data_IF_009405577221
#
_entry.id   IF_009405577221
#
_cell.length_a   1.000
_cell.length_b   1.000
_cell.length_c   1.000
_cell.angle_alpha   90.00
_cell.angle_beta   90.00
_cell.angle_gamma   90.00
#
_symmetry.space_group_name_H-M   'P 1'
#
loop_
_entity.id
_entity.type
_entity.pdbx_description
1 polymer ?
#
# COMPACT_ATOMS: atom_id res chain seq x y z
N UNK A 1 72.86 46.02 -59.60
CA UNK A 1 72.07 44.45 -60.01
C UNK A 1 70.97 44.26 -58.75
N UNK A 2 69.72 44.39 -59.16
CA UNK A 2 68.21 43.75 -58.33
C UNK A 2 67.74 42.88 -58.53
N UNK A 3 68.13 41.92 -57.26
CA UNK A 3 67.74 40.86 -57.49
C UNK A 3 66.28 40.54 -56.86
N UNK A 4 65.22 39.99 -57.46
CA UNK A 4 64.38 39.94 -57.83
C UNK A 4 63.67 38.90 -56.96
N UNK A 5 63.44 38.63 -55.93
CA UNK A 5 62.81 37.66 -54.78
C UNK A 5 60.77 37.10 -55.27
N UNK A 6 61.02 36.52 -56.22
CA UNK A 6 59.40 35.94 -56.78
C UNK A 6 59.01 34.62 -55.36
N UNK A 7 57.76 35.70 -54.34
CA UNK A 7 57.34 34.72 -53.90
C UNK A 7 56.28 33.95 -54.36
N UNK A 8 56.74 32.59 -54.55
CA UNK A 8 55.65 31.55 -55.02
C UNK A 8 54.35 31.73 -53.69
N UNK A 9 53.09 32.12 -53.47
CA UNK A 9 51.97 31.79 -52.72
C UNK A 9 51.29 30.63 -53.52
N UNK A 10 51.35 28.94 -52.71
CA UNK A 10 50.71 28.74 -52.86
C UNK A 10 49.10 28.32 -52.03
N UNK A 11 48.28 28.07 -52.77
CA UNK A 11 46.76 28.24 -52.12
C UNK A 11 46.59 26.71 -50.87
N UNK A 12 46.85 26.60 -49.74
CA UNK A 12 46.45 25.87 -48.86
C UNK A 12 45.13 25.62 -49.03
N UNK A 13 44.43 24.48 -49.75
CA UNK A 13 42.89 23.68 -49.92
C UNK A 13 42.83 22.86 -48.30
N UNK A 14 42.27 23.99 -47.90
CA UNK A 14 41.41 23.32 -46.84
C UNK A 14 40.56 21.74 -47.00
N UNK A 15 41.36 21.10 -46.92
CA UNK A 15 39.99 19.90 -47.03
C UNK A 15 38.88 19.43 -46.16
N UNK A 16 38.02 20.43 -45.93
CA UNK A 16 37.01 19.92 -45.11
C UNK A 16 36.52 18.92 -45.24
N UNK A 17 36.84 17.66 -44.21
CA UNK A 17 36.21 16.11 -44.23
C UNK A 17 34.78 16.62 -43.95
N UNK A 18 33.65 15.89 -44.01
CA UNK A 18 32.28 16.42 -43.61
C UNK A 18 32.84 15.21 -42.58
N UNK A 19 32.07 16.23 -41.56
CA UNK A 19 32.15 15.07 -40.26
C UNK A 19 30.89 13.80 -40.40
N UNK A 20 30.51 13.06 -39.90
CA UNK A 20 29.61 11.57 -39.93
C UNK A 20 28.76 12.37 -39.14
N UNK A 21 27.72 13.11 -39.71
CA UNK A 21 26.27 13.69 -38.89
C UNK A 21 26.08 12.22 -37.63
N UNK A 22 26.31 12.04 -36.98
CA UNK A 22 26.14 11.06 -35.62
C UNK A 22 24.67 11.20 -35.72
N UNK A 23 23.57 10.40 -35.83
CA UNK A 23 22.17 10.80 -36.79
C UNK A 23 21.49 10.37 -34.90
N UNK A 24 21.21 11.69 -34.31
CA UNK A 24 20.57 11.51 -32.79
C UNK A 24 19.61 10.76 -32.76
N UNK A 25 19.48 9.99 -32.27
CA UNK A 25 18.29 8.77 -31.83
C UNK A 25 17.33 9.43 -31.36
N UNK A 26 16.73 10.15 -31.99
CA UNK A 26 15.32 10.86 -31.20
C UNK A 26 14.45 10.62 -29.86
N UNK A 27 14.23 10.06 -30.39
CA UNK A 27 13.59 8.74 -29.54
C UNK A 27 13.51 7.08 -30.16
N UNK A 28 13.20 6.34 -28.60
CA UNK A 28 13.41 5.03 -28.84
C UNK A 28 11.96 4.44 -28.35
N UNK A 29 11.43 3.26 -29.17
CA UNK A 29 10.52 2.05 -28.95
C UNK A 29 10.89 1.12 -27.91
N UNK A 30 10.22 1.21 -26.77
CA UNK A 30 10.11 0.32 -25.67
C UNK A 30 9.23 -1.21 -25.72
N UNK A 31 7.86 -0.38 -26.31
CA UNK A 31 7.28 -2.04 -26.82
C UNK A 31 6.59 -1.28 -28.06
N UNK A 32 5.77 -2.52 -28.89
CA UNK A 32 5.01 -1.92 -29.84
C UNK A 32 3.06 -3.19 -29.50
N UNK A 33 2.24 -2.49 -29.34
CA UNK A 33 0.98 -3.18 -28.78
C UNK A 33 -0.08 -3.02 -30.15
N UNK A 34 -0.65 -4.02 -30.44
CA UNK A 34 -1.31 -3.96 -31.84
C UNK A 34 -1.30 -2.83 -32.64
N UNK A 35 0.30 -2.34 -32.85
CA UNK A 35 0.65 -0.98 -34.06
C UNK A 35 1.01 -0.07 -32.99
N UNK A 36 0.63 0.20 -32.10
CA UNK A 36 0.67 1.28 -31.05
C UNK A 36 1.65 1.43 -30.47
N UNK A 37 2.49 1.96 -30.29
CA UNK A 37 4.04 1.90 -29.92
C UNK A 37 4.05 3.20 -28.51
N UNK A 38 4.63 2.00 -27.71
CA UNK A 38 4.94 3.12 -26.06
C UNK A 38 6.54 3.61 -26.57
N UNK A 39 7.18 4.71 -26.73
CA UNK A 39 8.62 5.33 -26.29
C UNK A 39 8.96 5.58 -25.37
N UNK A 40 10.48 5.54 -25.61
CA UNK A 40 11.24 5.92 -24.17
C UNK A 40 10.69 7.17 -23.14
N UNK A 41 10.16 8.10 -23.97
CA UNK A 41 9.86 9.20 -23.33
C UNK A 41 8.36 8.92 -22.31
N UNK A 42 7.30 8.34 -22.75
CA UNK A 42 6.35 7.83 -22.44
C UNK A 42 6.41 6.87 -21.46
N UNK A 43 7.72 6.28 -21.57
CA UNK A 43 8.05 5.10 -20.66
C UNK A 43 8.11 5.72 -19.49
N UNK A 44 9.42 7.03 -19.50
CA UNK A 44 9.98 7.59 -18.41
C UNK A 44 9.02 8.30 -17.81
N UNK A 45 8.09 8.96 -18.13
CA UNK A 45 7.13 9.76 -17.81
C UNK A 45 6.02 9.01 -16.69
N UNK A 46 5.83 7.25 -17.48
CA UNK A 46 4.65 6.49 -16.24
C UNK A 46 5.95 6.55 -15.13
N UNK A 47 7.14 6.14 -14.92
CA UNK A 47 8.19 5.45 -14.04
C UNK A 47 7.96 6.80 -13.24
N UNK A 48 8.15 8.34 -13.63
CA UNK A 48 7.99 9.04 -12.77
C UNK A 48 6.55 9.43 -12.00
N UNK A 49 5.38 8.95 -12.69
CA UNK A 49 4.08 9.13 -11.89
C UNK A 49 3.60 7.96 -10.71
N UNK A 50 3.94 6.76 -11.41
CA UNK A 50 4.74 5.64 -10.57
C UNK A 50 4.98 5.95 -9.01
N UNK A 51 6.40 6.26 -8.92
CA UNK A 51 7.62 6.92 -8.15
C UNK A 51 6.55 7.49 -7.39
N UNK A 52 6.01 9.15 -7.69
CA UNK A 52 5.41 10.33 -7.20
C UNK A 52 4.00 9.80 -6.12
N UNK A 53 3.41 8.86 -7.12
CA UNK A 53 2.09 8.08 -6.22
C UNK A 53 2.25 6.79 -5.27
N UNK A 54 3.82 6.13 -5.33
CA UNK A 54 4.29 5.77 -3.95
C UNK A 54 5.29 6.21 -3.07
N UNK A 55 4.83 7.58 -3.06
CA UNK A 55 5.58 8.84 -2.43
C UNK A 55 7.06 8.17 -2.05
N UNK A 56 7.45 7.70 -2.99
CA UNK A 56 9.22 7.38 -3.27
C UNK A 56 9.89 8.90 -2.79
N UNK A 57 11.16 8.94 -2.04
CA UNK A 57 11.93 9.65 -2.28
C UNK A 57 12.91 9.82 -2.78
N UNK A 58 13.45 10.69 -3.68
CA UNK A 58 14.67 10.77 -4.92
C UNK A 58 15.79 9.80 -4.78
N UNK A 59 16.09 9.71 -3.19
CA UNK A 59 17.31 8.83 -3.05
C UNK A 59 16.89 6.67 -3.86
N UNK A 60 15.46 7.14 -3.61
CA UNK A 60 14.91 5.26 -3.39
C UNK A 60 14.34 4.96 -4.88
N UNK A 61 14.48 5.95 -5.78
CA UNK A 61 13.32 5.95 -6.88
C UNK A 61 14.44 4.91 -7.99
N UNK A 62 15.75 5.17 -7.61
CA UNK A 62 16.34 3.55 -8.28
C UNK A 62 16.16 2.40 -7.84
N UNK A 63 15.99 2.33 -6.60
CA UNK A 63 15.46 1.10 -6.12
C UNK A 63 13.88 0.43 -6.51
N UNK A 64 13.29 1.75 -6.28
CA UNK A 64 12.01 1.25 -6.58
C UNK A 64 11.57 0.62 -8.56
N UNK A 65 12.47 1.50 -8.90
CA UNK A 65 12.23 1.21 -10.76
C UNK A 65 12.87 -0.11 -10.31
N UNK A 66 14.06 -0.12 -10.26
CA UNK A 66 14.09 -1.51 -10.57
C UNK A 66 13.51 -2.91 -9.88
N UNK A 67 12.78 -2.58 -8.79
CA UNK A 67 11.49 -4.20 -8.29
C UNK A 67 9.89 -3.66 -9.47
N UNK A 68 9.98 -2.65 -9.80
CA UNK A 68 8.52 -2.43 -10.28
C UNK A 68 8.42 -2.10 -11.87
N UNK A 69 9.44 -1.99 -12.50
CA UNK A 69 9.83 -1.25 -13.89
C UNK A 69 9.00 -2.56 -14.97
N UNK A 70 9.05 -3.59 -14.66
CA UNK A 70 8.32 -4.81 -15.57
C UNK A 70 6.46 -4.34 -15.31
N UNK A 71 6.42 -4.05 -13.99
CA UNK A 71 4.93 -4.08 -13.45
C UNK A 71 4.32 -2.78 -14.44
N UNK A 72 5.38 -1.37 -14.26
CA UNK A 72 4.83 -0.21 -14.80
C UNK A 72 4.86 -0.55 -16.79
N UNK A 73 5.53 -1.61 -17.10
CA UNK A 73 5.70 -1.56 -18.71
C UNK A 73 4.34 -2.12 -18.88
N UNK A 74 3.91 -3.16 -17.58
CA UNK A 74 3.03 -3.94 -18.10
C UNK A 74 1.46 -3.21 -17.91
N UNK A 75 1.36 -2.56 -17.29
CA UNK A 75 0.43 -1.09 -16.91
C UNK A 75 0.16 -0.30 -18.11
N UNK A 76 1.14 0.19 -18.80
CA UNK A 76 1.20 0.77 -19.99
C UNK A 76 0.91 0.11 -21.29
N UNK A 77 1.10 -0.98 -21.35
CA UNK A 77 0.66 -2.25 -22.21
C UNK A 77 -0.98 -2.26 -22.55
N UNK A 78 -1.37 -2.65 -21.03
CA UNK A 78 -3.04 -2.89 -20.33
C UNK A 78 -3.54 -1.73 -20.74
N UNK A 79 -2.89 -0.61 -20.74
CA UNK A 79 -3.89 1.01 -21.15
C UNK A 79 -3.63 0.81 -22.16
N UNK A 80 -2.99 0.66 -23.04
CA UNK A 80 -3.13 0.78 -24.38
C UNK A 80 -4.59 -0.26 -25.07
N UNK A 81 -4.23 -1.55 -24.41
CA UNK A 81 -5.28 -2.39 -25.10
C UNK A 81 -6.61 -2.24 -24.31
N UNK A 82 -6.60 -1.71 -23.03
CA UNK A 82 -8.13 -1.63 -22.92
C UNK A 82 -9.15 -0.15 -23.43
N UNK A 83 -7.99 0.83 -24.05
CA UNK A 83 -8.13 1.91 -25.29
C UNK A 83 -8.63 1.32 -26.28
N UNK A 84 -8.14 0.40 -26.57
CA UNK A 84 -8.55 -0.13 -27.99
C UNK A 84 -9.36 -0.65 -27.88
N UNK A 85 -10.05 -1.84 -26.82
CA UNK A 85 -10.82 -2.45 -26.96
C UNK A 85 -11.96 -1.69 -26.36
N UNK A 86 -11.93 -0.83 -25.79
CA UNK A 86 -13.02 0.59 -26.13
C UNK A 86 -13.23 0.69 -27.10
N UNK A 87 -12.38 1.19 -28.13
CA UNK A 87 -12.85 2.08 -29.23
C UNK A 87 -13.06 1.03 -30.18
N UNK A 88 -13.34 -0.24 -29.92
CA UNK A 88 -13.30 -1.61 -31.25
C UNK A 88 -15.40 -1.45 -30.15
N UNK A 89 -15.03 -1.21 -28.84
CA UNK A 89 -16.63 -1.30 -28.50
C UNK A 89 -17.66 -0.23 -29.11
N UNK A 90 -16.74 0.83 -29.44
CA UNK A 90 -17.57 1.68 -29.97
C UNK A 90 -17.32 2.53 -28.48
N UNK A 91 -17.02 2.31 -27.44
CA UNK A 91 -16.63 3.16 -26.48
C UNK A 91 -16.16 4.58 -26.83
N UNK A 92 -16.07 5.75 -26.45
CA UNK A 92 -15.98 7.21 -26.86
C UNK A 92 -16.27 8.11 -26.19
N UNK A 93 -15.39 9.11 -25.35
CA UNK A 93 -15.87 10.11 -24.56
C UNK A 93 -16.37 11.26 -25.03
N UNK A 94 -17.14 12.21 -25.61
CA UNK A 94 -17.54 13.15 -27.02
C UNK A 94 -17.04 14.31 -26.40
N UNK A 95 -16.11 15.03 -27.35
CA UNK A 95 -15.24 16.05 -27.03
C UNK A 95 -16.44 17.42 -26.17
N UNK A 96 -17.51 17.45 -25.58
CA UNK A 96 -17.91 18.38 -25.21
C UNK A 96 -17.68 17.67 -23.86
N UNK A 97 -17.86 16.52 -23.23
CA UNK A 97 -18.26 15.92 -21.90
C UNK A 97 -16.49 16.20 -21.91
N UNK A 98 -16.09 15.71 -22.67
CA UNK A 98 -14.19 16.45 -22.54
C UNK A 98 -14.06 17.64 -21.38
N UNK A 99 -14.83 18.92 -22.50
CA UNK A 99 -14.80 20.32 -21.86
C UNK A 99 -15.40 20.69 -20.76
N UNK A 100 -16.85 19.59 -20.37
CA UNK A 100 -17.45 20.18 -19.13
C UNK A 100 -16.42 19.42 -17.71
N UNK A 101 -15.62 18.24 -18.07
CA UNK A 101 -14.50 17.85 -17.12
C UNK A 101 -14.03 19.03 -16.87
N UNK A 102 -13.23 19.03 -17.44
CA UNK A 102 -12.12 20.71 -17.84
C UNK A 102 -12.79 21.27 -16.49
N UNK A 103 -14.35 22.15 -17.54
CA UNK A 103 -14.57 23.16 -16.61
C UNK A 103 -14.99 22.37 -15.16
N UNK A 104 -15.72 21.09 -15.01
CA UNK A 104 -15.55 21.01 -13.44
C UNK A 104 -14.41 20.87 -12.56
N UNK A 105 -13.23 21.01 -13.23
CA UNK A 105 -11.99 20.64 -12.69
C UNK A 105 -11.23 22.05 -12.51
N UNK A 106 -11.56 23.09 -12.83
CA UNK A 106 -11.30 24.19 -12.81
C UNK A 106 -12.36 25.20 -11.89
N UNK A 107 -13.78 24.53 -11.31
CA UNK A 107 -14.45 24.80 -11.13
C UNK A 107 -13.99 24.34 -9.09
N UNK A 108 -13.59 22.90 -9.43
CA UNK A 108 -12.57 22.54 -8.12
C UNK A 108 -11.66 22.91 -7.38
N UNK A 109 -11.06 23.55 -8.47
CA UNK A 109 -9.23 24.15 -7.89
C UNK A 109 -9.59 25.43 -8.11
N UNK A 110 -10.39 26.34 -8.05
CA UNK A 110 -10.67 27.96 -7.74
C UNK A 110 -9.80 28.28 -8.96
N UNK A 111 -10.07 27.64 -10.01
CA UNK A 111 -9.53 28.57 -11.38
C UNK A 111 -10.65 29.02 -11.74
N UNK A 112 -10.42 30.28 -12.03
CA UNK A 112 -11.93 31.29 -12.58
C UNK A 112 -11.13 31.88 -13.83
N UNK A 113 -9.88 32.09 -13.87
CA UNK A 113 -9.31 32.66 -15.41
C UNK A 113 -8.52 31.47 -16.02
N UNK A 114 -8.50 31.87 -17.23
CA UNK A 114 -7.55 30.83 -18.29
C UNK A 114 -5.79 31.55 -18.41
N UNK A 115 -6.11 32.60 -17.80
CA UNK A 115 -4.60 32.69 -17.27
C UNK A 115 -3.89 31.60 -16.16
N UNK A 116 -4.68 31.86 -15.27
CA UNK A 116 -4.56 30.90 -14.01
C UNK A 116 -4.44 29.09 -14.39
N UNK A 117 -5.58 28.65 -15.83
CA UNK A 117 -5.48 27.53 -15.87
C UNK A 117 -4.41 26.88 -16.58
N UNK A 118 -3.72 28.03 -17.66
CA UNK A 118 -2.51 27.70 -18.47
C UNK A 118 -1.50 27.80 -17.50
N UNK A 119 -1.35 28.85 -16.32
CA UNK A 119 -0.59 28.61 -15.19
C UNK A 119 0.08 26.79 -14.38
N UNK A 120 -1.35 26.60 -14.39
CA UNK A 120 -1.29 25.43 -13.36
C UNK A 120 -1.30 24.24 -14.45
N UNK A 121 -1.52 24.41 -16.05
CA UNK A 121 -0.88 23.41 -17.10
C UNK A 121 0.54 23.51 -17.03
N UNK A 122 1.23 24.50 -17.00
CA UNK A 122 2.62 24.58 -17.22
C UNK A 122 3.30 24.28 -15.77
N UNK A 123 2.71 24.62 -14.83
CA UNK A 123 3.14 23.77 -14.07
C UNK A 123 3.39 22.26 -13.73
N UNK A 124 2.61 21.41 -14.50
CA UNK A 124 2.47 20.18 -14.34
C UNK A 124 2.91 19.91 -15.55
N UNK A 125 3.71 20.97 -16.08
CA UNK A 125 4.29 20.26 -17.14
C UNK A 125 3.48 20.09 -18.88
N UNK A 126 2.21 20.19 -18.81
CA UNK A 126 1.26 19.46 -19.68
C UNK A 126 0.68 20.65 -20.17
N UNK A 127 0.25 20.27 -21.49
CA UNK A 127 -0.72 21.02 -22.62
C UNK A 127 -2.06 21.24 -22.48
N UNK A 128 -2.79 21.66 -22.99
CA UNK A 128 -4.26 21.80 -22.68
C UNK A 128 -4.70 20.31 -23.52
N UNK A 129 -4.20 20.11 -25.18
CA UNK A 129 -4.21 19.23 -25.68
C UNK A 129 -4.00 17.62 -24.94
N UNK A 130 -2.70 17.75 -24.34
CA UNK A 130 -2.16 16.66 -23.29
C UNK A 130 -3.48 15.88 -22.09
N UNK A 131 -4.30 16.95 -21.75
CA UNK A 131 -4.89 17.25 -20.45
C UNK A 131 -6.40 16.66 -20.81
N UNK A 132 -6.79 17.00 -22.63
CA UNK A 132 -7.65 16.47 -23.16
C UNK A 132 -7.91 14.98 -23.08
N UNK A 133 -6.44 14.25 -24.02
CA UNK A 133 -6.51 13.23 -24.28
C UNK A 133 -6.50 12.41 -23.01
N UNK A 134 -5.56 13.01 -21.91
CA UNK A 134 -5.63 12.12 -20.88
C UNK A 134 -7.17 11.15 -20.15
N UNK A 135 -7.68 12.94 -19.91
CA UNK A 135 -9.32 12.83 -19.65
C UNK A 135 -9.70 11.79 -20.52
N UNK A 136 -9.99 11.78 -21.89
CA UNK A 136 -10.65 10.86 -22.84
C UNK A 136 -10.03 9.52 -22.83
N UNK A 137 -9.10 9.21 -22.52
CA UNK A 137 -8.17 7.75 -22.52
C UNK A 137 -8.80 7.50 -20.95
N UNK A 138 -9.02 7.78 -20.06
CA UNK A 138 -9.11 7.55 -18.29
C UNK A 138 -10.54 7.10 -18.46
N UNK A 139 -11.55 8.14 -19.10
CA UNK A 139 -13.30 7.78 -19.33
C UNK A 139 -13.22 6.48 -20.48
N UNK A 140 -12.47 6.30 -21.13
CA UNK A 140 -12.23 5.43 -22.34
C UNK A 140 -12.32 4.12 -21.80
N UNK A 141 -11.59 4.16 -20.50
CA UNK A 141 -11.01 2.89 -20.02
C UNK A 141 -12.26 2.23 -19.01
N UNK A 142 -12.63 3.49 -18.45
CA UNK A 142 -13.42 3.33 -17.12
C UNK A 142 -14.78 3.15 -17.61
N UNK A 143 -15.03 3.46 -18.87
CA UNK A 143 -16.49 2.90 -19.84
C UNK A 143 -16.10 1.31 -20.20
N UNK A 144 -15.10 0.96 -20.23
CA UNK A 144 -14.90 -0.44 -21.34
C UNK A 144 -14.99 -1.43 -19.76
N UNK A 145 -14.12 -1.01 -18.26
CA UNK A 145 -14.31 -1.65 -17.38
C UNK A 145 -15.53 -1.55 -16.81
N UNK A 146 -16.20 -0.55 -16.77
CA UNK A 146 -17.51 -0.56 -15.61
C UNK A 146 -18.71 -1.02 -16.98
N UNK A 147 -18.55 -1.58 -18.26
CA UNK A 147 -19.31 -2.65 -19.18
C UNK A 147 -18.78 -4.03 -19.02
N UNK A 148 -17.23 -4.36 -19.27
CA UNK A 148 -17.42 -5.38 -19.10
C UNK A 148 -16.67 -6.31 -17.52
N UNK A 149 -16.83 -5.90 -16.89
CA UNK A 149 -15.75 -6.52 -15.61
C UNK A 149 -16.77 -5.96 -14.14
N UNK A 150 -17.28 -4.94 -14.29
CA UNK A 150 -18.26 -4.76 -13.01
C UNK A 150 -19.36 -5.04 -12.99
N UNK A 151 -20.42 -5.46 -14.07
CA UNK A 151 -21.38 -6.39 -14.11
C UNK A 151 -21.34 -7.80 -13.75
N UNK A 152 -19.70 -8.59 -13.31
CA UNK A 152 -19.22 -9.92 -12.91
C UNK A 152 -19.10 -10.01 -11.57
N UNK A 153 -19.71 -8.64 -11.36
CA UNK A 153 -18.87 -8.92 -9.53
C UNK A 153 -20.62 -8.08 -8.86
N UNK A 154 -20.48 -8.96 -7.74
CA UNK A 154 -21.76 -9.31 -6.82
C UNK A 154 -20.41 -9.50 -5.65
N UNK A 155 -21.66 -9.17 -4.08
CA UNK A 155 -21.17 -9.51 -3.02
C UNK A 155 -22.42 -9.49 -1.96
N UNK A 156 -23.24 -10.81 -2.06
CA UNK A 156 -24.42 -10.94 -1.26
C UNK A 156 -24.41 -11.19 0.32
N UNK A 157 -25.70 -11.03 0.78
CA UNK A 157 -25.51 -10.81 2.22
C UNK A 157 -25.21 -12.00 2.89
N UNK A 158 -25.17 -13.23 2.22
CA UNK A 158 -25.27 -14.40 2.58
C UNK A 158 -23.15 -14.47 2.55
N UNK A 159 -22.89 -14.04 1.33
CA UNK A 159 -21.44 -14.23 1.38
C UNK A 159 -20.93 -13.35 2.17
N UNK A 160 -21.13 -11.99 2.79
CA UNK A 160 -20.97 -11.27 3.86
C UNK A 160 -20.96 -12.06 5.45
N UNK A 161 -21.72 -12.71 5.52
CA UNK A 161 -22.16 -13.37 6.68
C UNK A 161 -21.29 -14.58 7.01
N UNK A 162 -20.95 -15.59 5.61
CA UNK A 162 -20.36 -16.87 5.57
C UNK A 162 -18.20 -16.12 5.96
N UNK A 163 -18.26 -15.19 5.47
CA UNK A 163 -17.12 -14.83 5.34
C UNK A 163 -16.93 -14.02 6.81
N UNK A 164 -17.67 -13.39 7.44
CA UNK A 164 -17.43 -12.69 9.07
C UNK A 164 -17.27 -14.23 9.87
N UNK A 165 -18.09 -14.96 9.68
CA UNK A 165 -17.97 -15.88 10.43
C UNK A 165 -16.93 -16.96 10.13
N UNK A 166 -16.16 -16.92 8.92
CA UNK A 166 -14.69 -17.48 8.83
C UNK A 166 -13.68 -16.74 9.65
N UNK A 167 -13.96 -15.70 9.74
CA UNK A 167 -12.47 -14.75 9.89
C UNK A 167 -13.59 -13.86 11.86
N UNK A 168 -14.20 -14.56 12.21
CA UNK A 168 -14.53 -14.00 13.40
C UNK A 168 -13.39 -14.50 14.69
N UNK A 169 -13.32 -15.61 14.77
CA UNK A 169 -12.71 -15.45 16.00
C UNK A 169 -10.89 -15.37 15.86
N UNK A 170 -10.43 -14.64 14.37
CA UNK A 170 -9.33 -14.52 14.39
C UNK A 170 -9.15 -12.93 14.22
N UNK A 171 -10.07 -12.17 13.67
CA UNK A 171 -10.46 -10.92 13.61
C UNK A 171 -11.53 -9.79 14.02
N UNK A 172 -12.36 -10.33 14.40
CA UNK A 172 -13.53 -9.85 15.11
C UNK A 172 -14.02 -10.01 16.49
N UNK A 173 -12.76 -10.91 17.16
CA UNK A 173 -12.79 -11.80 18.47
C UNK A 173 -12.01 -11.02 18.99
N UNK A 174 -12.15 -10.08 20.32
CA UNK A 174 -10.91 -9.90 21.25
C UNK A 174 -11.38 -10.73 22.49
N UNK A 175 -10.26 -11.18 22.88
CA UNK A 175 -9.88 -12.62 23.91
C UNK A 175 -9.68 -11.54 25.20
N UNK A 176 -10.30 -12.12 26.49
CA UNK A 176 -10.47 -11.86 27.81
C UNK A 176 -8.64 -11.68 27.97
N UNK A 177 -8.40 -10.60 28.53
CA UNK A 177 -7.45 -10.75 29.17
C UNK A 177 -6.73 -10.31 30.82
N UNK A 178 -5.64 -10.28 30.76
CA UNK A 178 -5.65 -9.93 32.90
C UNK A 178 -4.20 -9.42 32.54
N UNK A 179 -4.16 -8.29 33.51
CA UNK A 179 -2.47 -7.92 33.78
C UNK A 179 -2.08 -8.56 35.30
N UNK A 180 -1.20 -9.34 35.39
CA UNK A 180 -0.67 -10.45 36.35
C UNK A 180 0.77 -9.78 36.82
N UNK A 181 0.86 -9.88 38.02
CA UNK A 181 1.94 -9.95 38.87
C UNK A 181 2.06 -11.59 39.24
N UNK A 182 3.21 -11.75 39.32
CA UNK A 182 3.61 -13.30 39.96
C UNK A 182 4.91 -13.38 41.19
N UNK A 183 4.73 -14.07 42.00
CA UNK A 183 5.96 -14.50 43.12
C UNK A 183 5.54 -16.42 42.52
N UNK A 184 7.53 -16.62 42.38
CA UNK A 184 7.36 -17.98 42.35
C UNK A 184 8.20 -18.31 43.47
N UNK A 185 8.00 -19.72 44.13
CA UNK A 185 8.33 -19.76 45.61
C UNK A 185 9.28 -21.54 45.03
N UNK A 186 10.33 -21.41 44.99
CA UNK A 186 10.58 -22.97 45.12
C UNK A 186 10.24 -23.90 45.77
N UNK A 187 10.24 -25.25 45.40
CA UNK A 187 9.73 -26.44 46.64
C UNK A 187 11.17 -27.13 46.84
N UNK A 188 11.92 -26.47 47.94
CA UNK A 188 13.37 -26.74 48.09
C UNK A 188 12.66 -27.68 49.66
N UNK A 189 11.47 -28.06 50.19
CA UNK A 189 11.04 -28.65 51.51
C UNK A 189 10.55 -27.75 52.74
N UNK A 190 10.28 -26.32 51.92
CA UNK A 190 9.66 -25.33 52.73
C UNK A 190 8.90 -24.22 51.94
N UNK A 191 8.89 -24.61 50.67
CA UNK A 191 7.96 -23.61 49.88
C UNK A 191 6.58 -23.58 50.05
N UNK A 192 6.11 -24.27 50.13
CA UNK A 192 4.50 -24.21 50.64
C UNK A 192 4.36 -23.85 51.87
N UNK A 193 5.03 -23.57 53.30
CA UNK A 193 4.75 -22.68 54.29
C UNK A 193 5.58 -21.46 53.83
N UNK A 194 6.43 -21.10 53.27
CA UNK A 194 6.23 -19.58 52.94
C UNK A 194 5.32 -18.82 51.85
N UNK A 195 5.13 -19.48 50.49
CA UNK A 195 4.34 -18.97 49.98
C UNK A 195 2.82 -19.17 50.70
N UNK A 196 2.04 -19.60 51.13
CA UNK A 196 0.80 -19.50 52.14
C UNK A 196 1.18 -17.87 53.48
N UNK A 197 2.36 -17.97 54.06
CA UNK A 197 2.95 -16.76 54.70
C UNK A 197 2.99 -15.55 53.45
N UNK A 198 3.39 -15.71 52.82
CA UNK A 198 3.16 -14.48 52.00
C UNK A 198 2.01 -14.49 50.95
N UNK A 199 1.09 -15.01 51.20
CA UNK A 199 -0.40 -14.81 50.42
C UNK A 199 -0.86 -14.37 51.18
N UNK A 200 -0.75 -14.49 53.08
CA UNK A 200 -1.89 -13.94 54.27
C UNK A 200 -1.05 -12.45 54.52
N UNK A 201 -0.03 -11.99 54.03
CA UNK A 201 0.80 -10.79 54.00
C UNK A 201 0.38 -10.16 53.18
N UNK A 202 0.65 -10.35 51.77
CA UNK A 202 -0.15 -9.95 50.54
C UNK A 202 -1.85 -9.51 50.49
N UNK A 203 -2.48 -10.26 50.81
CA UNK A 203 -3.59 -10.33 51.27
C UNK A 203 -4.23 -9.09 52.65
N UNK A 204 -3.39 -9.08 53.43
CA UNK A 204 -3.26 -8.03 54.56
C UNK A 204 -2.76 -6.49 54.56
N UNK A 205 -2.61 -6.63 52.89
CA UNK A 205 -2.42 -5.28 52.16
C UNK A 205 -0.73 -4.90 52.32
N UNK A 206 0.30 -5.61 52.39
CA UNK A 206 1.48 -5.37 52.58
C UNK A 206 1.69 -5.15 50.59
N UNK A 207 2.81 -4.65 50.07
CA UNK A 207 3.05 -4.34 48.92
C UNK A 207 3.50 -5.70 48.23
N UNK A 208 2.90 -6.04 47.21
CA UNK A 208 3.29 -7.23 46.61
C UNK A 208 4.34 -7.31 45.54
N UNK A 209 4.51 -6.02 44.91
CA UNK A 209 5.55 -6.24 44.46
C UNK A 209 7.27 -6.18 45.34
N UNK A 210 6.73 -5.73 46.19
CA UNK A 210 8.03 -5.88 47.65
C UNK A 210 8.18 -7.25 48.06
N UNK A 211 7.19 -8.12 48.21
CA UNK A 211 7.24 -9.01 48.35
C UNK A 211 7.82 -10.15 47.24
N UNK A 212 7.43 -9.58 45.81
CA UNK A 212 8.45 -10.15 45.00
C UNK A 212 9.87 -10.26 44.36
N UNK A 213 10.27 -8.58 44.88
CA UNK A 213 11.79 -8.32 44.67
C UNK A 213 12.26 -9.05 46.20
N UNK A 214 11.37 -9.78 47.21
CA UNK A 214 12.33 -9.67 47.83
C UNK A 214 12.06 -11.25 48.05
N UNK A 215 11.09 -12.00 47.78
CA UNK A 215 11.45 -13.01 48.14
C UNK A 215 10.75 -14.14 46.64
N UNK A 216 10.84 -13.77 45.63
CA UNK A 216 10.13 -14.54 44.43
C UNK A 216 12.00 -15.06 44.14
N UNK A 217 11.97 -15.89 43.28
CA UNK A 217 12.94 -17.08 42.36
C UNK A 217 12.53 -16.69 41.15
N UNK A 218 11.23 -16.40 41.21
CA UNK A 218 10.82 -16.20 39.26
C UNK A 218 11.89 -15.24 38.54
N UNK A 219 11.67 -15.15 37.26
CA UNK A 219 12.31 -14.08 36.11
C UNK A 219 12.24 -12.11 36.59
N UNK A 220 10.84 -12.66 37.11
CA UNK A 220 9.84 -11.23 36.87
C UNK A 220 10.12 -10.42 38.38
N UNK A 221 11.21 -11.01 39.37
CA UNK A 221 11.76 -11.00 40.58
C UNK A 221 11.72 -9.00 40.56
N UNK A 222 12.92 -9.27 39.53
CA UNK A 222 13.31 -7.26 39.71
C UNK A 222 12.78 -6.31 39.24
N UNK A 223 11.53 -7.14 38.53
CA UNK A 223 10.41 -6.04 38.12
C UNK A 223 8.72 -5.80 38.90
N UNK A 224 9.51 -6.46 40.36
CA UNK A 224 8.52 -6.73 41.33
C UNK A 224 7.37 -7.80 41.20
N UNK A 225 7.48 -8.68 40.04
CA UNK A 225 7.11 -9.78 39.80
C UNK A 225 6.31 -9.82 38.50
N UNK A 226 6.12 -8.57 37.76
CA UNK A 226 5.45 -8.17 36.80
C UNK A 226 5.27 -8.78 35.34
N UNK A 227 4.30 -9.48 35.15
CA UNK A 227 4.01 -10.46 33.50
C UNK A 227 3.72 -9.64 32.62
N UNK A 228 2.66 -8.70 33.18
CA UNK A 228 2.08 -7.77 32.00
C UNK A 228 0.45 -8.18 31.46
N UNK A 229 0.01 -8.07 30.24
CA UNK A 229 -1.27 -8.36 30.14
C UNK A 229 -0.94 -9.29 29.55
N UNK A 230 -1.85 -10.92 29.23
CA UNK A 230 -2.09 -11.83 29.06
C UNK A 230 -2.97 -12.29 28.48
N UNK A 231 -3.36 -12.69 27.01
CA UNK A 231 -4.52 -13.01 27.00
C UNK A 231 -5.28 -14.72 27.35
N UNK A 232 -5.83 -14.94 26.93
CA UNK A 232 -6.92 -16.40 27.86
C UNK A 232 -6.53 -17.03 26.47
N UNK A 233 -6.53 -18.18 27.12
CA UNK A 233 -5.15 -19.06 26.26
C UNK A 233 -3.70 -19.44 26.30
N UNK A 234 -3.20 -18.28 26.98
CA UNK A 234 -1.67 -18.25 26.47
C UNK A 234 -0.96 -18.47 27.90
N UNK A 235 -1.31 -19.09 29.16
CA UNK A 235 -1.35 -19.29 30.25
C UNK A 235 -1.62 -21.01 30.35
N UNK A 236 -0.76 -21.61 30.96
CA UNK A 236 -0.47 -22.91 31.59
C UNK A 236 -2.20 -22.95 32.00
N UNK A 237 -3.10 -24.10 31.69
CA UNK A 237 -4.67 -24.07 32.29
C UNK A 237 -4.67 -23.79 33.70
N UNK A 238 -3.70 -24.87 34.49
CA UNK A 238 -3.86 -24.38 36.27
C UNK A 238 -3.63 -22.73 36.69
N UNK A 239 -2.64 -22.21 36.31
CA UNK A 239 -2.61 -20.79 36.63
C UNK A 239 -3.86 -19.98 35.76
N UNK A 240 -4.03 -20.39 34.73
CA UNK A 240 -5.27 -19.90 33.53
C UNK A 240 -6.43 -19.49 34.96
N UNK A 241 -7.11 -20.53 35.07
CA UNK A 241 -8.35 -20.93 35.80
C UNK A 241 -8.26 -20.22 37.17
N UNK A 242 -6.94 -19.96 37.76
CA UNK A 242 -7.30 -18.77 38.36
C UNK A 242 -7.07 -17.73 38.29
N UNK A 243 -6.66 -17.23 37.80
CA UNK A 243 -5.90 -15.73 37.14
C UNK A 243 -7.08 -15.18 36.76
N UNK A 244 -7.89 -16.19 35.52
CA UNK A 244 -9.55 -15.34 35.18
C UNK A 244 -10.41 -15.73 36.03
N UNK A 245 -10.29 -16.27 37.05
CA UNK A 245 -11.16 -16.25 37.95
C UNK A 245 -10.97 -15.04 39.33
N UNK A 246 -10.43 -14.66 39.23
CA UNK A 246 -10.24 -13.80 40.89
C UNK A 246 -10.39 -12.14 40.72
N UNK A 247 -10.75 -11.85 41.77
CA UNK A 247 -11.15 -10.58 41.17
C UNK A 247 -9.86 -9.31 41.07
N UNK A 248 -10.06 -8.52 40.26
CA UNK A 248 -9.02 -6.93 40.49
C UNK A 248 -8.67 -6.59 41.49
N UNK A 249 -7.13 -6.46 41.92
CA UNK A 249 -6.58 -6.75 43.19
C UNK A 249 -6.25 -8.00 44.07
N UNK A 250 -7.09 -8.88 43.58
CA UNK A 250 -7.26 -10.45 44.36
C UNK A 250 -6.05 -10.68 44.09
N UNK A 251 -5.12 -11.13 45.35
CA UNK A 251 -4.08 -12.35 45.78
C UNK A 251 -4.71 -13.92 45.63
N UNK A 252 -4.16 -14.72 44.70
CA UNK A 252 -4.69 -16.53 44.57
C UNK A 252 -4.25 -17.01 46.10
N UNK A 253 -4.70 -18.13 46.61
CA UNK A 253 -3.56 -19.05 47.23
C UNK A 253 -2.13 -19.17 46.37
N UNK A 254 -1.55 -19.95 47.01
CA UNK A 254 -0.24 -21.09 46.36
C UNK A 254 -0.71 -21.98 45.11
N UNK A 255 -0.12 -21.58 44.09
CA UNK A 255 -1.02 -22.58 42.70
C UNK A 255 0.67 -23.43 42.78
N UNK A 256 0.25 -25.17 42.52
CA UNK A 256 1.56 -25.65 42.24
C UNK A 256 1.81 -26.00 41.28
N UNK A 257 2.71 -26.22 40.83
CA UNK A 257 3.78 -25.99 39.38
C UNK A 257 4.81 -26.67 39.32
N UNK A 258 5.32 -26.94 37.92
CA UNK A 258 6.52 -27.85 38.43
C UNK A 258 7.66 -26.65 38.50
N UNK A 259 8.42 -27.47 40.12
CA UNK A 259 9.54 -26.86 40.81
C UNK A 259 8.86 -26.03 41.42
N UNK A 260 7.67 -25.75 42.20
CA UNK A 260 7.50 -25.01 42.90
C UNK A 260 6.14 -24.47 43.41
N UNK A 261 6.03 -23.30 43.40
CA UNK A 261 4.55 -22.52 44.18
C UNK A 261 4.60 -21.39 43.52
N UNK A 262 3.39 -20.95 42.64
CA UNK A 262 3.63 -19.43 41.99
C UNK A 262 1.96 -19.24 42.42
N UNK A 263 2.36 -17.48 43.10
CA UNK A 263 1.57 -16.94 43.88
C UNK A 263 1.14 -15.48 42.81
N UNK A 264 -0.17 -15.44 42.21
CA UNK A 264 -0.63 -14.57 41.50
C UNK A 264 -1.70 -13.62 42.20
N UNK A 265 -1.27 -12.16 41.60
CA UNK A 265 -1.97 -11.04 41.86
C UNK A 265 -2.47 -10.44 40.34
N UNK A 266 -3.82 -10.48 40.49
CA UNK A 266 -4.71 -9.57 39.28
C UNK A 266 -4.71 -7.97 39.27
N UNK A 267 -3.85 -7.18 38.77
CA UNK A 267 -4.31 -5.86 38.53
C UNK A 267 -4.94 -5.30 37.91
N UNK A 268 -5.44 -5.80 36.97
CA UNK A 268 -6.28 -5.64 35.47
C UNK A 268 -6.77 -6.21 34.93
N UNK A 269 -8.53 -6.22 34.55
CA UNK A 269 -8.63 -7.22 33.34
C UNK A 269 -9.84 -6.81 32.52
N UNK A 270 -9.37 -6.98 30.99
CA UNK A 270 -10.57 -6.97 30.00
C UNK A 270 -11.07 -7.78 29.35
N UNK A 271 -12.51 -7.37 29.91
CA UNK A 271 -13.32 -8.86 29.11
C UNK A 271 -13.47 -8.76 27.29
N UNK A 272 -13.27 -9.64 27.17
CA UNK A 272 -13.52 -10.05 25.68
C UNK A 272 -14.96 -9.75 25.31
N UNK A 273 -14.64 -9.25 23.77
CA UNK A 273 -15.57 -9.00 22.93
C UNK A 273 -15.51 -9.15 21.80
N UNK A 274 -16.91 -9.66 20.66
CA UNK A 274 -17.04 -10.08 19.63
C UNK A 274 -17.56 -9.06 18.97
N UNK A 275 -17.13 -7.81 17.84
CA UNK A 275 -17.38 -7.32 17.05
C UNK A 275 -18.77 -7.62 16.00
N UNK A 276 -20.08 -7.12 16.35
CA UNK A 276 -21.08 -7.80 15.76
C UNK A 276 -20.91 -7.67 14.19
N UNK A 277 -21.80 -8.57 13.26
CA UNK A 277 -21.46 -8.65 12.08
C UNK A 277 -22.15 -7.24 11.35
N UNK A 278 -22.90 -6.57 11.62
CA UNK A 278 -23.62 -5.48 11.64
C UNK A 278 -22.97 -4.27 11.40
N UNK A 279 -21.66 -4.23 12.79
CA UNK A 279 -20.68 -3.37 12.91
C UNK A 279 -19.94 -3.52 11.74
N UNK A 280 -19.44 -4.79 11.08
CA UNK A 280 -18.24 -5.38 10.46
C UNK A 280 -18.53 -5.28 9.15
N UNK A 281 -20.33 -5.22 7.95
CA UNK A 281 -20.68 -5.19 7.31
C UNK A 281 -20.06 -5.06 6.27
N UNK A 282 -20.13 -3.18 6.87
CA UNK A 282 -19.64 -2.56 5.11
C UNK A 282 -18.23 -2.54 5.34
N UNK A 283 -17.50 -3.12 6.15
CA UNK A 283 -15.77 -3.13 5.81
C UNK A 283 -15.91 -4.31 5.05
N UNK A 284 -16.30 -5.74 5.53
CA UNK A 284 -16.08 -6.45 4.94
C UNK A 284 -16.51 -6.46 3.25
N UNK A 285 -17.90 -5.64 3.43
CA UNK A 285 -18.28 -5.55 1.95
C UNK A 285 -17.15 -5.11 0.98
N UNK A 286 -16.28 -3.77 1.75
CA UNK A 286 -15.92 -2.91 0.26
C UNK A 286 -14.52 -4.07 0.50
N UNK A 287 -14.02 -4.65 1.65
CA UNK A 287 -13.02 -5.80 0.89
C UNK A 287 -13.08 -6.95 0.21
N UNK A 288 -14.51 -7.57 -0.05
CA UNK A 288 -14.74 -8.10 -0.88
C UNK A 288 -15.05 -8.17 -2.45
N UNK A 289 -15.67 -6.85 -2.13
CA UNK A 289 -16.23 -5.97 -3.40
C UNK A 289 -14.66 -5.65 -4.23
N UNK A 290 -13.58 -5.29 -3.49
CA UNK A 290 -12.42 -4.54 -4.17
C UNK A 290 -11.68 -6.34 -4.44
N UNK A 291 -11.99 -7.12 -3.54
CA UNK A 291 -11.13 -8.88 -4.23
C UNK A 291 -11.19 -8.96 -5.21
N UNK A 292 -12.53 -8.66 -5.32
CA UNK A 292 -13.76 -9.32 -6.33
C UNK A 292 -13.46 -8.94 -7.50
N UNK A 293 -13.22 -7.96 -7.30
CA UNK A 293 -13.01 -6.72 -8.99
C UNK A 293 -11.46 -7.18 -9.28
N UNK A 294 -10.44 -7.03 -8.26
CA UNK A 294 -9.20 -7.60 -8.62
C UNK A 294 -8.88 -8.73 -9.44
N UNK A 295 -9.78 -9.78 -9.09
CA UNK A 295 -9.80 -11.22 -9.36
C UNK A 295 -10.47 -11.18 -11.07
N UNK A 296 -11.75 -10.18 -11.09
CA UNK A 296 -12.58 -10.11 -12.32
C UNK A 296 -11.71 -9.54 -13.53
N UNK A 297 -10.67 -8.31 -13.21
CA UNK A 297 -10.13 -7.30 -13.82
C UNK A 297 -8.80 -7.96 -14.37
N UNK A 298 -8.59 -9.20 -13.58
CA UNK A 298 -7.00 -9.68 -13.86
C UNK A 298 -7.54 -10.97 -15.02
N UNK A 299 -8.93 -11.31 -14.81
CA UNK A 299 -8.90 -12.22 -15.49
C UNK A 299 -9.85 -11.93 -17.14
N UNK A 300 -10.22 -10.75 -16.80
CA UNK A 300 -10.32 -10.06 -18.24
C UNK A 300 -9.26 -9.50 -18.96
N UNK A 301 -8.20 -9.49 -18.17
CA UNK A 301 -6.98 -8.60 -18.94
C UNK A 301 -5.86 -9.47 -19.49
N UNK A 302 -6.21 -11.30 -18.55
CA UNK A 302 -5.40 -12.05 -19.19
C UNK A 302 -6.58 -12.84 -20.87
N UNK A 303 -7.64 -12.33 -20.61
CA UNK A 303 -8.26 -12.49 -22.08
C UNK A 303 -7.69 -11.12 -23.12
N UNK A 304 -7.58 -10.45 -22.16
CA UNK A 304 -7.61 -9.14 -23.71
C UNK A 304 -6.25 -9.35 -24.41
N UNK A 305 -5.02 -9.36 -23.18
CA UNK A 305 -4.02 -10.04 -23.15
C UNK A 305 -3.51 -10.96 -24.68
N UNK A 306 -4.23 -12.04 -24.19
CA UNK A 306 -4.46 -13.34 -24.89
C UNK A 306 -4.26 -12.86 -26.91
N UNK A 307 -5.33 -11.91 -26.84
CA UNK A 307 -5.72 -11.02 -28.02
C UNK A 307 -4.84 -10.25 -28.93
N UNK A 308 -3.86 -9.87 -28.21
CA UNK A 308 -3.06 -8.77 -28.59
C UNK A 308 -1.40 -9.35 -28.87
N UNK A 309 -1.39 -8.88 -29.94
CA UNK A 309 0.36 -8.57 -30.64
C UNK A 309 1.33 -7.60 -29.62
N UNK A 310 1.98 -8.17 -28.83
CA UNK A 310 2.90 -7.52 -27.81
C UNK A 310 4.10 -7.70 -28.64
N UNK A 311 4.86 -6.46 -28.83
CA UNK A 311 6.49 -7.05 -29.47
C UNK A 311 7.27 -5.97 -28.38
N UNK A 312 8.17 -6.51 -27.74
CA UNK A 312 8.86 -5.61 -26.57
C UNK A 312 10.11 -5.24 -27.23
N UNK A 313 10.80 -4.27 -27.79
CA UNK A 313 11.87 -3.34 -28.54
C UNK A 313 13.34 -3.57 -27.45
N UNK A 314 12.64 -3.43 -26.22
CA UNK A 314 14.21 -4.08 -25.11
C UNK A 314 14.06 -4.94 -24.63
N UNK A 315 15.38 -5.34 -24.46
CA UNK A 315 16.07 -6.11 -23.73
C UNK A 315 15.80 -6.22 -21.70
N UNK A 316 16.36 -5.35 -21.44
CA UNK A 316 16.32 -4.51 -20.14
C UNK A 316 15.25 -2.94 -20.28
N UNK A 317 14.87 -3.15 -19.77
CA UNK A 317 13.82 -1.99 -19.22
C UNK A 317 14.36 -0.61 -18.91
N UNK A 318 14.64 0.38 -19.71
CA UNK A 318 15.66 1.44 -18.66
C UNK A 318 15.22 2.02 -17.36
N UNK A 319 16.08 2.52 -16.71
CA UNK A 319 15.99 3.14 -15.25
C UNK A 319 16.26 4.38 -15.37
N UNK A 320 16.37 5.51 -16.30
CA UNK A 320 16.24 6.51 -16.23
C UNK A 320 14.95 7.25 -15.86
N UNK A 321 14.67 8.43 -14.93
CA UNK A 321 14.04 9.14 -14.63
C UNK A 321 14.70 10.49 -14.77
N UNK A 322 14.02 11.40 -15.75
CA UNK A 322 14.72 12.77 -16.40
C UNK A 322 13.80 13.95 -15.63
N UNK A 323 12.84 13.81 -14.38
CA UNK A 323 12.03 14.74 -14.11
C UNK A 323 12.23 15.29 -12.89
N UNK A 324 11.53 15.83 -12.17
CA UNK A 324 11.64 16.25 -10.87
C UNK A 324 10.47 15.84 -10.16
N UNK A 325 10.55 14.82 -9.15
CA UNK A 325 9.37 14.48 -8.36
C UNK A 325 8.74 15.91 -7.40
N UNK A 326 7.66 16.12 -8.04
CA UNK A 326 6.82 17.57 -7.33
C UNK A 326 6.14 16.37 -6.57
N UNK A 327 5.41 16.95 -5.03
CA UNK A 327 4.65 16.52 -4.35
C UNK A 327 3.17 17.39 -5.18
N UNK A 328 2.15 16.48 -5.51
CA UNK A 328 0.78 17.19 -5.64
C UNK A 328 0.53 17.56 -7.00
N UNK A 329 -0.05 16.65 -8.33
CA UNK A 329 -0.78 16.66 -9.12
C UNK A 329 -1.93 16.68 -8.68
N UNK A 330 -2.69 18.22 -10.31
CA UNK A 330 -3.94 18.42 -10.82
C UNK A 330 -4.82 16.55 -11.27
N UNK A 331 -3.86 15.82 -11.67
CA UNK A 331 -4.09 14.66 -11.84
C UNK A 331 -4.98 13.63 -10.66
N UNK A 332 -3.97 13.82 -9.55
CA UNK A 332 -4.30 12.93 -8.87
C UNK A 332 -6.29 12.44 -8.78
N UNK A 333 -6.71 13.92 -8.95
CA UNK A 333 -8.55 13.63 -8.67
C UNK A 333 -9.07 12.14 -10.02
N UNK A 334 -8.02 12.42 -10.49
CA UNK A 334 -8.46 11.96 -12.40
C UNK A 334 -8.26 10.48 -11.80
N UNK A 335 -7.31 9.64 -11.26
CA UNK A 335 -7.67 8.35 -10.65
C UNK A 335 -9.15 7.73 -11.10
N UNK A 336 -9.34 6.99 -11.68
CA UNK A 336 -10.87 6.24 -12.08
C UNK A 336 -11.19 5.18 -11.22
N UNK A 337 -10.29 5.03 -10.29
CA UNK A 337 -10.27 4.10 -8.99
C UNK A 337 -10.79 4.87 -7.39
N UNK A 338 -10.23 6.51 -7.82
CA UNK A 338 -10.35 7.18 -6.64
C UNK A 338 -11.47 7.62 -6.19
N UNK A 339 -12.42 7.79 -7.13
CA UNK A 339 -13.92 8.50 -7.31
C UNK A 339 -14.58 7.45 -6.36
N UNK A 340 -14.69 7.63 -5.02
CA UNK A 340 -15.55 6.89 -4.08
C UNK A 340 -17.02 6.97 -4.45
N UNK A 341 -18.20 6.31 -4.13
CA UNK A 341 -19.22 5.77 -4.43
C UNK A 341 -20.29 6.66 -4.11
N UNK A 342 -19.93 8.61 -4.20
CA UNK A 342 -20.92 9.56 -4.11
C UNK A 342 -21.48 10.00 -4.94
N UNK A 343 -22.05 9.23 -6.32
CA UNK A 343 -23.04 9.49 -7.37
C UNK A 343 -23.63 8.10 -7.95
N UNK A 344 -24.42 7.78 -6.54
CA UNK A 344 -26.15 7.41 -6.40
C UNK A 344 -26.87 8.11 -5.62
N UNK A 345 -27.32 9.10 -6.50
CA UNK A 345 -28.99 9.77 -6.11
C UNK A 345 -29.50 9.35 -7.63
#
# INVERSE_FOLDING_TARGET
MRRLFVLLLLPSSLLVLPSPARGEILERIVAKVNGEIITLSDFQERQLEAAQAAHVSPAEVGAFLRKNNARILQEAIDDILLVQRAEDAGLRLPPEAVDEIIDNIKKQNNINTEEQFQAALAQEGMTLDELRKSIARSYTKRMIIQRDVEPKISVSDEDLKAEYEARKAKEFTKLPTVTLQEIFIPDDGGGLPLAKDLVTRARGGEDFARLARTYSAGPTRASGGEIGEIAQGDLNPALEKVAFGLAVGSVSDPIGVDGGYRILRVTAKTSGSVVPFEAAKAQLRDQMMSARFQKAYDAYMEGVRKEATVNLMVREVPLKVTGAITEGSLLEDLDPFSLGPAARS
#
